data_IF_427141948836
#
_entry.id   IF_427141948836
#
_cell.length_a   1.000
_cell.length_b   1.000
_cell.length_c   1.000
_cell.angle_alpha   90.00
_cell.angle_beta   90.00
_cell.angle_gamma   90.00
#
_symmetry.space_group_name_H-M   'P 1'
#
loop_
_entity.id
_entity.type
_entity.pdbx_description
1 polymer ?
#
# COMPACT_ATOMS: atom_id res chain seq x y z
N UNK A 1 23.67 -15.24 -16.32
CA UNK A 1 22.36 -14.78 -16.43
C UNK A 1 21.67 -14.95 -17.76
N UNK A 2 20.66 -15.11 -18.15
CA UNK A 2 20.12 -15.44 -19.21
C UNK A 2 19.26 -14.62 -19.21
N UNK A 3 18.49 -13.88 -20.61
CA UNK A 3 17.58 -13.11 -20.88
C UNK A 3 16.69 -12.57 -20.53
N UNK A 4 16.22 -13.58 -19.72
CA UNK A 4 15.44 -13.58 -18.59
C UNK A 4 15.59 -12.76 -17.59
N UNK A 5 16.61 -13.46 -16.53
CA UNK A 5 17.34 -12.40 -15.67
C UNK A 5 17.56 -11.10 -15.75
N UNK A 6 18.22 -10.89 -17.15
CA UNK A 6 18.75 -9.77 -17.50
C UNK A 6 17.27 -8.60 -18.06
N UNK A 7 16.27 -9.03 -18.34
CA UNK A 7 14.89 -8.24 -18.45
C UNK A 7 14.03 -8.10 -17.24
N UNK A 8 14.37 -9.12 -16.43
CA UNK A 8 13.98 -8.32 -14.80
C UNK A 8 14.59 -7.57 -14.52
N UNK A 9 15.70 -7.85 -14.29
CA UNK A 9 16.80 -6.45 -13.64
C UNK A 9 16.55 -5.16 -14.49
N UNK A 10 16.63 -5.01 -15.74
CA UNK A 10 16.62 -4.22 -16.29
C UNK A 10 15.22 -3.16 -16.21
N UNK A 11 13.79 -3.90 -15.92
CA UNK A 11 12.78 -3.60 -15.71
C UNK A 11 13.02 -2.98 -14.19
N UNK A 12 13.14 -3.96 -13.12
CA UNK A 12 13.86 -2.94 -11.47
C UNK A 12 14.37 -2.19 -12.18
N UNK A 13 15.30 -2.02 -12.40
CA UNK A 13 16.39 -0.73 -12.85
C UNK A 13 15.67 0.57 -13.54
N UNK A 14 14.51 0.59 -14.23
CA UNK A 14 13.36 1.85 -14.55
C UNK A 14 13.16 2.00 -13.39
N UNK A 15 12.52 0.98 -12.78
CA UNK A 15 11.40 1.45 -11.55
C UNK A 15 12.29 2.01 -10.33
N UNK A 16 13.41 1.77 -10.18
CA UNK A 16 14.46 2.77 -9.56
C UNK A 16 14.81 3.85 -9.62
N UNK A 17 15.26 4.01 -11.23
CA UNK A 17 15.62 5.63 -11.61
C UNK A 17 14.27 5.95 -12.16
N UNK A 18 12.95 6.17 -12.31
CA UNK A 18 11.57 6.59 -12.08
C UNK A 18 11.63 6.62 -10.57
N UNK A 19 11.63 6.13 -9.83
CA UNK A 19 11.49 6.47 -8.21
C UNK A 19 12.36 7.45 -8.12
N UNK A 20 13.69 7.24 -7.95
CA UNK A 20 14.36 8.27 -7.65
C UNK A 20 14.49 9.66 -8.23
N UNK A 21 13.67 9.49 -9.54
CA UNK A 21 13.67 10.89 -10.13
C UNK A 21 12.30 11.57 -9.59
N UNK A 22 11.52 11.29 -9.28
CA UNK A 22 10.04 11.33 -8.87
C UNK A 22 10.32 11.43 -7.12
N UNK A 23 11.17 11.07 -6.53
CA UNK A 23 11.61 11.96 -5.16
C UNK A 23 12.25 13.41 -5.15
N UNK A 24 12.46 13.37 -6.11
CA UNK A 24 13.02 15.29 -6.22
C UNK A 24 11.90 16.12 -5.93
N UNK A 25 10.70 16.04 -6.99
CA UNK A 25 9.75 17.09 -6.49
C UNK A 25 8.88 16.88 -5.63
N UNK A 26 9.23 15.20 -4.74
CA UNK A 26 8.13 14.97 -3.24
C UNK A 26 9.14 15.61 -2.52
N UNK A 27 10.40 15.88 -2.39
CA UNK A 27 11.09 16.47 -1.52
C UNK A 27 12.19 15.44 -0.82
N UNK A 28 12.31 14.74 -1.43
CA UNK A 28 13.04 13.55 -0.31
C UNK A 28 14.56 13.11 -1.41
N UNK A 29 14.89 14.20 -2.05
CA UNK A 29 16.05 13.54 -2.84
C UNK A 29 16.95 13.49 -2.47
N UNK A 30 17.31 14.23 -0.93
CA UNK A 30 18.41 13.96 0.04
C UNK A 30 17.97 13.22 0.91
N UNK A 31 17.27 13.04 1.18
CA UNK A 31 16.79 12.89 2.88
C UNK A 31 16.91 10.66 3.11
N UNK A 32 16.62 10.53 4.26
CA UNK A 32 17.28 9.23 4.87
C UNK A 32 18.64 8.51 4.04
N UNK A 33 18.65 7.24 4.80
CA UNK A 33 20.12 6.52 4.65
C UNK A 33 20.00 6.09 2.84
N UNK A 34 20.92 5.69 1.74
CA UNK A 34 21.05 4.97 0.76
C UNK A 34 19.91 3.82 0.63
N UNK A 35 19.91 2.95 1.57
CA UNK A 35 19.04 2.08 1.60
C UNK A 35 17.35 2.26 1.61
N UNK A 36 17.45 3.04 3.06
CA UNK A 36 15.48 3.13 3.36
C UNK A 36 15.24 4.36 1.88
N UNK A 37 15.91 5.27 1.34
CA UNK A 37 15.86 5.66 -0.27
C UNK A 37 15.50 4.72 -1.28
N UNK A 38 16.49 4.30 -1.09
CA UNK A 38 16.16 2.73 -2.30
C UNK A 38 15.02 2.13 -2.38
N UNK A 39 14.61 2.40 -0.99
CA UNK A 39 13.29 0.95 -1.08
C UNK A 39 11.88 2.06 -1.11
N UNK A 40 12.27 3.41 -0.62
CA UNK A 40 11.11 4.47 -0.87
C UNK A 40 11.36 4.89 -2.45
N UNK A 41 12.22 5.07 -3.43
CA UNK A 41 12.67 5.05 -4.35
C UNK A 41 11.78 3.72 -5.44
N UNK A 42 11.86 2.40 -5.19
CA UNK A 42 11.39 1.92 -5.68
C UNK A 42 9.87 1.39 -5.43
N UNK A 43 9.54 1.80 -4.04
CA UNK A 43 7.95 1.72 -4.13
C UNK A 43 7.32 2.69 -5.36
N UNK A 44 7.45 3.82 -4.13
CA UNK A 44 7.69 5.29 -5.52
C UNK A 44 7.47 4.96 -7.39
N UNK A 45 8.27 4.39 -7.68
CA UNK A 45 8.40 4.09 -8.82
C UNK A 45 7.91 2.92 -9.56
N UNK A 46 7.57 2.39 -8.79
CA UNK A 46 6.23 1.07 -8.96
C UNK A 46 5.48 1.87 -9.12
N UNK A 47 4.76 2.80 -8.40
CA UNK A 47 3.06 3.35 -8.30
C UNK A 47 3.61 4.58 -9.51
N UNK A 48 4.17 5.65 -9.84
CA UNK A 48 4.54 6.27 -10.30
C UNK A 48 4.30 5.76 -12.03
N UNK A 49 5.28 4.77 -12.29
CA UNK A 49 5.24 3.99 -13.81
C UNK A 49 4.09 3.01 -13.99
N UNK A 50 3.32 2.24 -12.89
CA UNK A 50 2.18 1.89 -12.79
C UNK A 50 1.26 2.58 -13.20
N UNK A 51 0.70 3.46 -12.60
CA UNK A 51 -0.05 4.76 -13.17
C UNK A 51 0.10 5.36 -14.38
N UNK A 52 1.33 5.78 -14.85
CA UNK A 52 1.46 6.23 -15.97
C UNK A 52 1.17 5.32 -17.06
N UNK A 53 1.48 3.91 -16.79
CA UNK A 53 1.39 2.37 -17.80
C UNK A 53 -0.07 2.49 -18.01
N UNK A 54 -1.27 2.09 -16.24
CA UNK A 54 -2.50 2.02 -16.77
C UNK A 54 -3.21 3.77 -17.55
N UNK A 55 -2.48 4.45 -17.63
CA UNK A 55 -3.49 6.27 -18.45
C UNK A 55 -3.14 5.33 -19.60
N UNK A 56 -1.73 4.89 -19.95
CA UNK A 56 -1.07 4.80 -21.08
C UNK A 56 -2.25 3.57 -22.07
N UNK A 57 -2.17 2.20 -21.15
CA UNK A 57 -2.98 1.30 -21.72
C UNK A 57 -4.70 1.43 -21.66
N UNK A 58 -5.02 2.61 -20.88
CA UNK A 58 -6.97 3.12 -21.67
C UNK A 58 -6.62 3.62 -23.18
N UNK A 59 -5.62 3.91 -23.15
CA UNK A 59 -5.36 4.79 -24.35
C UNK A 59 -5.04 4.19 -25.83
N UNK A 60 -4.64 3.01 -25.32
CA UNK A 60 -4.67 1.88 -26.37
C UNK A 60 -2.83 1.92 -26.61
N UNK A 61 -2.05 2.36 -25.83
CA UNK A 61 -0.64 1.70 -25.80
C UNK A 61 -0.37 0.88 -25.17
N UNK A 62 0.17 0.16 -25.85
CA UNK A 62 0.98 -1.39 -25.16
C UNK A 62 2.25 -1.31 -24.46
N UNK A 63 2.15 -1.84 -23.23
CA UNK A 63 2.97 -1.49 -22.40
C UNK A 63 4.80 -2.37 -22.76
N UNK A 64 4.71 -2.64 -24.15
CA UNK A 64 5.77 -2.91 -24.99
C UNK A 64 7.32 -2.35 -23.97
N UNK A 65 8.58 -2.85 -23.87
CA UNK A 65 9.43 -2.13 -24.02
C UNK A 65 9.49 -0.75 -24.28
N UNK A 66 9.95 -0.59 -25.82
CA UNK A 66 10.16 0.47 -25.91
C UNK A 66 8.88 1.99 -25.18
N UNK A 67 7.33 1.42 -25.13
CA UNK A 67 6.56 1.96 -24.71
C UNK A 67 6.93 2.52 -22.86
N UNK A 68 7.31 1.45 -22.56
CA UNK A 68 7.71 1.23 -20.79
C UNK A 68 9.22 2.49 -20.99
N UNK A 69 10.32 2.54 -21.64
CA UNK A 69 11.19 3.14 -21.91
C UNK A 69 11.03 4.58 -22.03
N UNK A 70 10.20 4.94 -22.99
CA UNK A 70 9.84 6.59 -23.42
C UNK A 70 8.98 6.83 -22.09
N UNK A 71 8.09 6.29 -21.76
CA UNK A 71 6.85 6.76 -20.15
C UNK A 71 8.27 6.41 -19.10
N UNK A 72 9.36 6.06 -18.66
CA UNK A 72 9.80 6.12 -18.12
C UNK A 72 11.33 7.78 -18.08
N UNK A 73 11.07 8.01 -19.33
CA UNK A 73 12.08 8.56 -20.10
C UNK A 73 11.66 10.37 -19.64
N UNK A 74 9.67 10.28 -20.19
CA UNK A 74 8.78 11.09 -19.71
C UNK A 74 8.97 11.63 -18.45
N UNK A 75 8.94 10.74 -17.23
CA UNK A 75 8.71 11.07 -16.09
C UNK A 75 9.85 11.31 -15.68
N UNK A 76 11.09 10.95 -15.55
CA UNK A 76 12.13 10.96 -15.16
C UNK A 76 12.71 12.80 -16.02
N UNK A 77 12.34 12.52 -17.20
CA UNK A 77 12.59 14.14 -17.90
C UNK A 77 11.60 15.55 -17.00
N UNK A 78 10.44 15.22 -16.93
CA UNK A 78 9.78 15.96 -16.37
C UNK A 78 9.77 16.21 -14.47
N UNK A 79 10.00 14.96 -13.84
CA UNK A 79 10.98 15.53 -12.31
C UNK A 79 11.64 15.77 -12.32
N UNK A 80 12.85 15.97 -13.08
CA UNK A 80 14.29 16.38 -12.59
C UNK A 80 14.05 17.32 -12.81
N UNK A 81 13.40 18.25 -14.13
CA UNK A 81 13.51 19.68 -14.00
C UNK A 81 12.09 20.43 -12.70
N UNK A 82 12.06 19.88 -11.64
CA UNK A 82 10.96 20.32 -10.89
C UNK A 82 11.59 19.95 -9.67
N UNK A 83 12.88 21.10 -9.21
CA UNK A 83 13.04 20.56 -8.02
C UNK A 83 12.61 21.25 -6.72
N UNK A 84 11.93 20.26 -5.95
CA UNK A 84 11.53 21.74 -4.90
C UNK A 84 12.19 21.17 -3.61
N UNK A 85 12.68 22.50 -3.22
CA UNK A 85 13.40 22.73 -1.89
C UNK A 85 13.04 21.71 -1.17
N UNK A 86 13.89 21.00 -0.37
CA UNK A 86 13.31 20.22 1.26
C UNK A 86 13.25 21.03 1.79
N UNK A 87 11.65 20.73 2.63
CA UNK A 87 11.16 21.81 4.01
C UNK A 87 12.57 21.91 4.49
N UNK A 88 12.51 23.27 4.96
CA UNK A 88 13.94 23.16 6.00
C UNK A 88 13.55 22.95 7.70
N UNK A 89 12.49 22.71 7.93
CA UNK A 89 12.12 21.91 8.91
C UNK A 89 11.69 20.56 8.87
N UNK A 90 13.07 20.14 9.31
CA UNK A 90 13.89 19.03 10.11
C UNK A 90 13.18 18.74 11.40
N UNK A 91 12.14 17.80 11.31
CA UNK A 91 11.78 17.57 12.89
C UNK A 91 12.24 16.51 13.31
N UNK A 92 13.44 16.26 14.64
CA UNK A 92 13.92 15.35 14.95
C UNK A 92 13.58 14.76 16.46
N UNK A 93 12.58 13.56 16.73
CA UNK A 93 12.18 13.35 18.17
C UNK A 93 14.00 13.10 19.00
N UNK A 94 14.10 13.92 20.12
CA UNK A 94 14.63 13.91 20.89
C UNK A 94 15.30 12.38 21.48
N UNK A 95 16.50 11.74 21.13
CA UNK A 95 17.12 10.72 21.31
C UNK A 95 16.65 10.10 22.36
N UNK A 96 15.09 9.41 22.41
CA UNK A 96 15.33 8.01 23.52
C UNK A 96 16.40 7.53 24.12
N UNK A 97 16.70 7.72 25.60
CA UNK A 97 18.11 7.45 26.22
C UNK A 97 17.97 5.50 26.39
N UNK A 98 17.86 4.96 25.23
CA UNK A 98 17.54 3.21 25.65
C UNK A 98 18.91 2.76 25.97
N UNK A 99 20.19 2.91 25.88
CA UNK A 99 21.47 3.05 26.41
C UNK A 99 21.92 1.21 25.26
N UNK A 100 22.54 0.70 26.13
CA UNK A 100 22.89 -0.52 25.44
C UNK A 100 21.65 -1.19 25.15
N UNK A 101 20.45 -1.54 26.01
CA UNK A 101 19.65 -2.26 25.55
C UNK A 101 18.55 -2.08 24.01
N UNK A 102 18.57 -0.30 24.30
CA UNK A 102 17.70 -0.34 22.82
C UNK A 102 18.57 -0.54 21.67
N UNK A 103 19.80 -0.67 21.68
CA UNK A 103 21.42 -0.70 20.42
C UNK A 103 21.03 -2.68 20.32
N UNK A 104 20.59 -3.41 21.29
CA UNK A 104 20.85 -4.76 21.39
C UNK A 104 19.37 -5.10 20.58
N UNK A 105 18.13 -4.29 20.90
CA UNK A 105 16.79 -4.31 20.74
C UNK A 105 16.94 -4.10 18.60
N UNK A 106 17.82 -2.69 18.59
CA UNK A 106 17.41 -2.62 17.01
C UNK A 106 18.51 -3.79 16.64
N UNK A 107 19.55 -4.30 16.70
CA UNK A 107 20.25 -4.96 16.40
C UNK A 107 19.66 -6.86 15.91
N UNK A 108 18.99 -7.05 17.07
CA UNK A 108 18.29 -8.13 16.85
C UNK A 108 16.96 -8.22 15.50
N UNK A 109 16.76 -7.23 15.75
CA UNK A 109 15.38 -6.50 15.00
C UNK A 109 15.90 -6.25 13.24
N UNK A 110 16.96 -5.51 13.25
CA UNK A 110 17.89 -5.60 12.30
C UNK A 110 18.14 -6.73 11.22
N UNK A 111 18.70 -8.25 12.20
CA UNK A 111 18.98 -9.19 11.77
C UNK A 111 17.58 -9.63 11.57
N UNK A 112 16.81 -9.89 12.29
CA UNK A 112 15.82 -10.47 11.74
C UNK A 112 15.19 -10.24 10.37
N UNK A 113 15.10 -9.52 10.32
CA UNK A 113 14.44 -8.39 9.22
C UNK A 113 15.35 -9.18 7.55
N UNK A 114 16.77 -8.74 8.01
CA UNK A 114 17.55 -9.58 6.37
C UNK A 114 17.25 -10.48 7.03
N UNK A 115 17.24 -11.51 7.85
CA UNK A 115 17.13 -12.56 7.82
C UNK A 115 15.98 -13.28 6.56
N UNK A 116 14.74 -12.19 7.53
CA UNK A 116 13.04 -12.92 6.61
C UNK A 116 13.21 -12.46 5.68
N UNK A 117 13.92 -11.07 4.66
CA UNK A 117 13.96 -10.45 3.89
C UNK A 117 14.87 -11.43 2.44
N UNK A 118 15.97 -11.96 3.50
CA UNK A 118 16.70 -12.88 2.51
C UNK A 118 16.41 -14.26 2.12
N UNK A 119 15.23 -14.99 3.59
CA UNK A 119 14.93 -16.07 2.75
C UNK A 119 13.59 -15.75 2.29
N UNK A 120 12.59 -14.76 2.03
CA UNK A 120 11.61 -14.35 0.97
C UNK A 120 12.15 -14.13 -0.46
N UNK A 121 13.43 -14.12 -0.50
CA UNK A 121 13.58 -13.68 -1.86
C UNK A 121 14.76 -14.77 -2.21
N UNK A 122 15.01 -15.71 -1.91
CA UNK A 122 15.14 -17.43 -1.43
C UNK A 122 14.17 -18.14 -2.09
N UNK A 123 12.89 -18.25 -1.27
CA UNK A 123 11.88 -18.89 -1.82
C UNK A 123 11.19 -17.97 -2.71
N UNK A 124 11.08 -17.24 -3.22
CA UNK A 124 10.55 -16.49 -4.96
C UNK A 124 11.31 -16.41 -5.72
N UNK A 125 12.23 -16.85 -5.65
CA UNK A 125 13.71 -17.11 -6.55
C UNK A 125 13.29 -18.85 -7.27
N UNK A 126 13.01 -19.66 -6.21
CA UNK A 126 12.40 -21.23 -6.72
C UNK A 126 11.34 -20.63 -7.87
N UNK A 127 10.83 -19.76 -7.75
CA UNK A 127 10.03 -19.55 -8.50
C UNK A 127 8.15 -20.79 -8.60
N UNK A 128 7.99 -20.84 -7.59
CA UNK A 128 6.79 -21.70 -7.03
C UNK A 128 5.79 -20.72 -6.73
N UNK A 129 4.89 -20.81 -7.52
CA UNK A 129 3.66 -20.34 -7.15
C UNK A 129 2.96 -20.93 -6.12
N UNK A 130 2.44 -20.77 -4.46
CA UNK A 130 1.75 -21.54 -3.61
C UNK A 130 0.55 -21.26 -3.45
N UNK A 131 0.57 -22.84 -3.77
CA UNK A 131 -0.81 -23.11 -3.50
C UNK A 131 -2.12 -22.49 -3.24
N UNK A 132 -2.12 -21.76 -2.00
CA UNK A 132 -3.18 -20.76 -1.62
C UNK A 132 -3.34 -19.32 -2.62
N UNK A 133 -2.65 -19.06 -4.00
CA UNK A 133 -3.18 -17.87 -4.45
C UNK A 133 -3.77 -18.08 -5.31
N UNK A 134 -4.76 -18.69 -5.49
CA UNK A 134 -5.99 -18.77 -6.41
C UNK A 134 -6.91 -17.71 -7.13
N UNK A 135 -6.74 -16.37 -6.44
CA UNK A 135 -6.87 -14.62 -7.02
C UNK A 135 -6.28 -14.79 -8.02
N UNK A 136 -4.50 -14.88 -7.77
CA UNK A 136 -3.60 -14.57 -8.77
C UNK A 136 -3.72 -15.33 -9.87
N UNK A 137 -4.03 -16.98 -9.65
CA UNK A 137 -3.96 -17.74 -11.05
C UNK A 137 -5.62 -17.40 -11.99
N UNK A 138 -6.76 -17.34 -11.10
CA UNK A 138 -8.01 -16.81 -11.33
C UNK A 138 -8.34 -15.70 -12.15
N UNK A 139 -7.41 -14.77 -11.66
CA UNK A 139 -7.76 -13.32 -12.32
C UNK A 139 -6.63 -12.31 -12.67
N UNK A 140 -5.34 -12.35 -11.82
CA UNK A 140 -4.64 -11.10 -11.76
C UNK A 140 -3.72 -11.61 -13.08
N UNK A 141 -2.97 -12.91 -12.92
CA UNK A 141 -2.42 -13.43 -13.70
C UNK A 141 -2.72 -13.76 -15.74
N UNK A 142 -4.08 -13.89 -15.66
CA UNK A 142 -4.51 -13.92 -16.95
C UNK A 142 -4.89 -12.48 -17.46
N UNK A 143 -4.98 -11.49 -16.64
CA UNK A 143 -5.33 -10.32 -16.85
C UNK A 143 -3.55 -9.58 -17.46
N UNK A 144 -2.54 -10.13 -16.82
CA UNK A 144 -1.47 -9.57 -17.36
C UNK A 144 -0.89 -10.20 -18.81
N UNK A 145 -2.15 -11.64 -18.52
CA UNK A 145 -1.18 -12.26 -20.09
C UNK A 145 -2.19 -11.86 -21.14
N UNK A 146 -3.69 -11.43 -21.11
CA UNK A 146 -4.24 -10.35 -21.58
C UNK A 146 -3.28 -9.69 -22.21
N UNK A 147 -2.88 -8.95 -21.34
CA UNK A 147 -2.24 -7.18 -21.61
C UNK A 147 -1.21 -7.56 -22.73
N UNK A 148 -0.43 -8.91 -22.21
CA UNK A 148 0.87 -9.27 -23.27
C UNK A 148 0.60 -9.70 -24.45
N UNK A 149 -0.13 -10.80 -24.53
CA UNK A 149 -0.41 -10.80 -25.96
C UNK A 149 -1.46 -10.54 -26.67
N UNK A 150 -2.39 -9.52 -26.19
CA UNK A 150 -3.45 -8.50 -26.43
C UNK A 150 -2.54 -7.22 -27.50
N UNK A 151 -1.35 -6.87 -26.80
CA UNK A 151 -0.46 -5.47 -26.81
C UNK A 151 -1.63 -4.85 -26.59
N UNK A 152 -2.31 -4.61 -25.18
CA UNK A 152 -2.97 -3.50 -25.20
C UNK A 152 -4.09 -4.16 -24.29
N UNK A 153 -5.13 -3.64 -23.56
CA UNK A 153 -6.36 -3.96 -23.28
C UNK A 153 -7.46 -4.59 -24.33
N UNK A 154 -7.24 -5.87 -24.36
CA UNK A 154 -8.27 -6.31 -24.97
C UNK A 154 -9.74 -6.67 -24.71
N UNK A 155 -10.66 -5.79 -25.40
CA UNK A 155 -11.91 -5.61 -24.94
C UNK A 155 -12.61 -6.64 -24.53
N UNK A 156 -12.98 -7.91 -25.68
CA UNK A 156 -13.42 -9.22 -26.01
C UNK A 156 -12.96 -9.89 -24.66
N UNK A 157 -12.11 -10.45 -24.88
CA UNK A 157 -11.15 -10.86 -23.55
C UNK A 157 -11.45 -10.41 -21.95
N UNK A 158 -11.12 -9.25 -22.13
CA UNK A 158 -10.94 -8.29 -20.72
C UNK A 158 -12.33 -8.81 -20.09
N UNK A 159 -13.41 -8.48 -20.93
CA UNK A 159 -15.09 -8.67 -20.85
C UNK A 159 -15.66 -10.29 -19.82
N UNK A 160 -14.75 -10.73 -20.26
CA UNK A 160 -14.63 -12.47 -20.01
C UNK A 160 -13.73 -12.69 -18.96
N UNK A 161 -13.40 -11.84 -18.73
CA UNK A 161 -12.26 -12.28 -17.10
C UNK A 161 -12.77 -11.76 -15.86
N UNK A 162 -12.68 -12.71 -14.56
CA UNK A 162 -13.44 -11.87 -13.49
C UNK A 162 -12.56 -11.09 -12.84
N UNK A 163 -13.66 -10.23 -12.55
CA UNK A 163 -13.43 -8.75 -11.54
C UNK A 163 -13.23 -8.06 -12.90
N UNK A 164 -13.72 -7.53 -13.94
CA UNK A 164 -12.93 -6.74 -14.76
C UNK A 164 -13.20 -5.46 -14.90
N UNK A 165 -14.33 -4.93 -13.26
CA UNK A 165 -13.70 -3.88 -13.07
C UNK A 165 -12.54 -3.02 -12.56
N UNK A 166 -11.69 -4.28 -12.15
CA UNK A 166 -10.19 -3.77 -11.07
C UNK A 166 -9.50 -2.74 -11.77
N UNK A 167 -8.67 -2.18 -11.44
CA UNK A 167 -7.82 -0.99 -12.39
C UNK A 167 -6.84 -2.11 -12.91
N UNK A 168 -6.10 -1.71 -14.21
CA UNK A 168 -5.27 -2.15 -14.27
C UNK A 168 -3.43 -2.27 -14.14
N UNK A 169 -3.35 -1.68 -13.33
CA UNK A 169 -2.32 -1.10 -12.95
C UNK A 169 -1.45 -2.48 -12.64
N UNK A 170 -1.79 -3.52 -11.52
CA UNK A 170 -0.68 -4.81 -11.37
C UNK A 170 -0.55 -5.54 -12.91
N UNK A 171 -1.97 -5.90 -13.17
CA UNK A 171 -1.84 -6.44 -14.54
C UNK A 171 -1.19 -5.65 -15.62
N UNK A 172 -0.70 -4.34 -15.88
CA UNK A 172 -0.22 -3.68 -16.74
C UNK A 172 1.53 -3.32 -16.22
N UNK A 173 1.62 -3.82 -15.09
CA UNK A 173 3.01 -3.80 -14.48
C UNK A 173 3.63 -4.89 -14.77
N UNK A 174 3.04 -6.37 -14.36
CA UNK A 174 3.35 -7.46 -14.87
C UNK A 174 3.30 -7.78 -16.33
N UNK A 175 2.54 -7.17 -17.12
CA UNK A 175 2.75 -7.41 -18.59
C UNK A 175 3.84 -6.71 -19.25
N UNK A 176 4.38 -5.82 -18.91
CA UNK A 176 5.69 -5.06 -18.82
C UNK A 176 6.73 -5.84 -18.36
N UNK A 177 6.68 -6.74 -17.28
CA UNK A 177 7.91 -7.84 -16.77
C UNK A 177 7.84 -8.90 -18.18
N UNK A 178 6.31 -9.61 -18.43
CA UNK A 178 6.66 -10.30 -19.38
C UNK A 178 7.52 -10.13 -21.03
N UNK A 179 7.09 -8.47 -20.91
CA UNK A 179 7.55 -8.25 -22.24
C UNK A 179 9.40 -8.00 -22.24
N UNK A 180 9.56 -7.55 -21.16
CA UNK A 180 11.05 -6.99 -20.49
C UNK A 180 12.09 -8.80 -20.66
N UNK A 181 10.99 -9.56 -19.95
CA UNK A 181 12.04 -11.05 -20.27
C UNK A 181 11.44 -12.13 -20.91
N UNK A 182 11.14 -11.21 -21.79
CA UNK A 182 10.45 -12.05 -23.89
C UNK A 182 9.89 -13.15 -23.61
N UNK A 183 9.17 -13.06 -22.38
CA UNK A 183 7.73 -14.37 -22.34
C UNK A 183 7.18 -14.24 -21.19
N UNK A 184 6.01 -14.95 -21.99
CA UNK A 184 4.97 -15.36 -20.73
C UNK A 184 5.53 -16.36 -19.26
N UNK A 185 5.80 -15.39 -18.09
CA UNK A 185 7.06 -15.89 -17.27
C UNK A 185 6.02 -15.76 -16.08
N UNK A 186 5.14 -16.07 -15.47
CA UNK A 186 4.20 -16.31 -14.32
C UNK A 186 4.77 -16.56 -12.91
N UNK A 187 5.85 -17.72 -13.23
CA UNK A 187 7.44 -17.74 -11.81
C UNK A 187 7.75 -16.95 -11.60
N UNK A 188 8.05 -15.29 -12.39
CA UNK A 188 9.09 -14.33 -11.82
C UNK A 188 8.21 -13.54 -11.09
N UNK A 189 6.60 -13.14 -11.16
CA UNK A 189 5.78 -12.53 -10.21
C UNK A 189 6.12 -12.44 -8.87
N UNK A 190 6.45 -13.45 -8.29
CA UNK A 190 6.24 -13.74 -6.60
C UNK A 190 7.69 -13.02 -6.14
N UNK A 191 9.05 -13.19 -7.10
CA UNK A 191 9.92 -12.13 -6.68
C UNK A 191 9.52 -10.98 -6.88
N UNK A 192 9.20 -10.29 -7.92
CA UNK A 192 8.85 -9.15 -7.92
C UNK A 192 8.01 -8.28 -6.86
N UNK A 193 6.86 -9.23 -6.49
CA UNK A 193 5.96 -9.29 -4.87
C UNK A 193 7.40 -8.88 -3.45
N UNK A 194 7.92 -10.03 -3.88
CA UNK A 194 8.73 -9.77 -2.55
C UNK A 194 9.69 -8.19 -2.36
N UNK A 195 10.07 -8.16 -4.14
CA UNK A 195 11.25 -6.79 -3.72
C UNK A 195 10.21 -5.83 -3.86
N UNK A 196 9.56 -6.11 -4.02
CA UNK A 196 8.40 -4.44 -3.59
C UNK A 196 7.68 -4.66 -1.95
N UNK A 197 7.35 -5.89 -1.36
CA UNK A 197 7.11 -5.90 0.18
C UNK A 197 8.50 -5.47 0.92
N UNK A 198 9.98 -5.57 0.41
CA UNK A 198 11.36 -5.26 0.92
C UNK A 198 11.19 -4.00 0.49
N UNK A 199 11.08 -3.56 -0.35
CA UNK A 199 11.17 -2.11 -0.42
C UNK A 199 9.89 -0.93 0.15
N UNK A 200 8.48 -1.76 0.15
CA UNK A 200 7.73 -0.93 1.14
C UNK A 200 8.09 -1.15 2.84
N UNK A 201 8.94 -2.14 3.30
CA UNK A 201 9.57 -2.17 4.39
C UNK A 201 10.74 -1.39 4.71
N UNK A 202 11.68 -0.66 4.01
CA UNK A 202 12.49 -0.17 3.86
C UNK A 202 12.13 1.45 3.70
N UNK A 203 10.90 1.73 3.07
CA UNK A 203 10.51 2.78 3.55
C UNK A 203 9.45 3.47 4.25
N UNK A 204 8.76 2.31 4.89
CA UNK A 204 8.57 2.18 6.24
C UNK A 204 9.42 3.00 7.31
N UNK A 205 10.68 2.45 7.14
CA UNK A 205 11.76 2.74 8.04
C UNK A 205 12.16 3.86 8.05
N UNK A 206 12.10 4.02 6.73
CA UNK A 206 12.36 5.72 5.97
C UNK A 206 11.78 7.10 6.45
N UNK A 207 10.57 6.20 6.22
CA UNK A 207 9.67 7.21 6.65
C UNK A 207 9.35 7.48 8.26
N UNK A 208 9.86 6.69 9.13
CA UNK A 208 9.58 6.52 10.67
C UNK A 208 11.06 7.05 11.17
N UNK A 209 12.07 7.41 10.26
CA UNK A 209 13.14 7.63 10.77
C UNK A 209 13.16 9.17 11.16
N UNK A 210 13.40 9.53 12.31
CA UNK A 210 13.54 10.86 12.96
C UNK A 210 12.40 10.29 13.55
N UNK A 211 11.38 10.13 14.00
CA UNK A 211 10.52 9.90 14.87
C UNK A 211 10.54 8.82 15.59
N UNK A 212 10.64 7.77 15.47
CA UNK A 212 11.19 6.87 16.19
C UNK A 212 12.28 5.98 16.14
N UNK A 213 13.08 6.13 17.38
CA UNK A 213 14.15 5.29 17.36
C UNK A 213 14.30 4.15 16.94
N UNK A 214 15.61 3.31 16.38
CA UNK A 214 15.71 2.13 15.79
C UNK A 214 15.38 1.49 15.99
N UNK A 215 15.59 1.44 18.26
CA UNK A 215 15.09 0.52 19.17
C UNK A 215 14.11 -0.16 18.92
N UNK A 216 12.75 1.00 18.48
CA UNK A 216 11.46 0.61 17.82
C UNK A 216 11.05 0.06 16.91
N UNK A 217 11.86 0.83 15.90
CA UNK A 217 11.26 0.65 14.41
C UNK A 217 11.65 -0.92 13.99
N UNK A 218 12.85 -0.85 14.21
CA UNK A 218 13.54 -2.29 14.00
C UNK A 218 12.56 -3.32 14.26
N UNK A 219 12.68 -3.52 15.67
CA UNK A 219 11.18 -5.09 15.90
C UNK A 219 10.27 -4.72 15.52
N UNK A 220 9.52 -3.66 15.51
CA UNK A 220 8.21 -3.82 14.91
C UNK A 220 8.50 -4.10 13.52
N UNK A 221 9.07 -3.61 12.87
CA UNK A 221 9.26 -3.76 11.17
C UNK A 221 9.66 -5.42 11.27
N UNK A 222 10.45 -6.31 12.39
CA UNK A 222 10.49 -7.08 11.93
C UNK A 222 9.88 -7.96 12.06
N UNK A 223 8.58 -7.94 13.56
CA UNK A 223 7.64 -8.58 13.66
C UNK A 223 6.36 -8.44 12.41
N UNK A 224 6.89 -7.23 12.08
CA UNK A 224 5.67 -6.91 10.75
C UNK A 224 5.87 -8.01 9.48
N UNK A 225 7.43 -8.07 9.33
CA UNK A 225 8.27 -9.08 8.14
C UNK A 225 7.46 -10.45 8.62
N UNK A 226 7.36 -10.84 9.48
CA UNK A 226 7.34 -12.35 10.26
C UNK A 226 5.94 -13.01 10.44
N UNK A 227 5.10 -11.44 10.71
CA UNK A 227 3.88 -12.09 11.30
C UNK A 227 2.94 -12.86 9.53
N UNK A 228 2.38 -13.81 9.90
CA UNK A 228 1.89 -14.30 8.73
C UNK A 228 0.91 -13.57 8.11
N UNK A 229 0.03 -12.59 8.42
CA UNK A 229 -0.46 -11.57 7.26
C UNK A 229 0.05 -10.54 6.37
N UNK A 230 1.52 -10.91 6.34
CA UNK A 230 2.77 -10.68 5.65
C UNK A 230 3.60 -11.22 4.74
N UNK A 231 3.94 -11.77 5.80
CA UNK A 231 4.87 -12.98 5.55
C UNK A 231 4.10 -14.34 4.22
N UNK A 232 3.05 -14.95 4.16
CA UNK A 232 2.60 -15.39 3.87
C UNK A 232 2.05 -14.76 2.04
N UNK A 233 1.86 -13.39 2.12
CA UNK A 233 1.46 -12.82 1.35
C UNK A 233 2.19 -11.95 0.36
N UNK A 234 3.69 -12.28 1.12
CA UNK A 234 5.06 -11.52 0.08
C UNK A 234 5.38 -11.94 -0.76
N UNK A 235 4.75 -13.28 -1.02
CA UNK A 235 5.24 -13.88 -2.18
C UNK A 235 3.66 -14.18 -3.36
N UNK A 236 2.68 -13.60 -2.85
CA UNK A 236 1.41 -13.40 -3.91
C UNK A 236 1.90 -12.19 -4.57
N UNK A 237 1.92 -12.72 -6.10
CA UNK A 237 0.90 -11.45 -6.77
C UNK A 237 -0.33 -11.11 -7.10
N UNK A 238 -0.75 -10.56 -6.24
CA UNK A 238 -2.35 -10.23 -6.27
C UNK A 238 -2.33 -8.32 -5.71
N UNK A 239 -3.33 -7.87 -6.11
CA UNK A 239 -3.53 -6.97 -5.61
C UNK A 239 -3.75 -6.29 -4.57
N UNK A 240 -4.30 -7.16 -3.39
CA UNK A 240 -4.41 -7.02 -2.00
C UNK A 240 -3.57 -6.65 -1.30
N UNK A 241 -2.41 -7.14 -1.36
CA UNK A 241 -1.09 -6.83 -0.68
C UNK A 241 -0.54 -5.66 -1.32
N UNK A 242 -0.28 -5.62 -2.18
CA UNK A 242 0.30 -4.32 -3.12
C UNK A 242 -0.26 -3.19 -2.88
N UNK A 243 -1.29 -3.07 -2.50
CA UNK A 243 -2.69 -1.79 -1.94
C UNK A 243 -2.33 -1.61 -0.70
N UNK A 244 -2.31 -3.01 0.45
CA UNK A 244 -1.83 -2.59 1.71
C UNK A 244 -0.52 -2.20 1.62
N UNK A 245 0.17 -2.22 1.04
CA UNK A 245 2.04 -1.55 1.16
C UNK A 245 1.30 0.29 0.56
N UNK A 246 0.45 0.04 -0.16
CA UNK A 246 0.13 1.87 -0.95
C UNK A 246 -0.40 2.78 0.45
N UNK A 247 -1.04 1.67 0.87
CA UNK A 247 -2.43 2.43 1.46
C UNK A 247 -1.83 2.67 3.02
N UNK A 248 -0.87 1.48 3.79
CA UNK A 248 -0.26 1.64 4.51
C UNK A 248 0.94 2.73 4.96
N UNK A 249 1.59 3.03 3.62
CA UNK A 249 3.00 4.20 3.27
C UNK A 249 1.94 5.49 2.85
N UNK A 250 0.96 5.39 2.44
CA UNK A 250 0.29 6.24 2.68
C UNK A 250 -0.33 7.14 3.63
N UNK A 251 -0.63 6.36 4.87
CA UNK A 251 -1.36 6.20 6.02
C UNK A 251 -0.34 6.92 7.14
N UNK A 252 1.21 6.25 7.03
CA UNK A 252 2.13 6.67 7.68
C UNK A 252 2.87 8.39 7.48
N UNK A 253 2.85 8.41 5.72
CA UNK A 253 3.21 9.43 5.42
C UNK A 253 2.16 10.48 5.49
N UNK A 254 0.99 10.52 5.63
CA UNK A 254 -0.01 11.69 5.64
C UNK A 254 -0.34 11.81 7.33
N UNK A 255 -0.04 10.84 8.15
CA UNK A 255 -0.27 10.66 9.67
C UNK A 255 1.39 11.50 9.98
N UNK A 256 2.49 11.59 9.37
CA UNK A 256 3.67 12.27 9.23
C UNK A 256 3.58 13.65 9.27
N UNK A 257 3.32 13.76 7.93
CA UNK A 257 2.43 15.49 7.65
C UNK A 257 1.74 15.87 8.78
N UNK A 258 0.72 15.45 9.41
CA UNK A 258 0.12 15.55 10.41
C UNK A 258 0.99 16.17 11.54
N UNK A 259 1.91 15.51 11.81
CA UNK A 259 2.25 15.75 13.18
C UNK A 259 3.74 16.85 12.62
N UNK A 260 4.37 16.94 11.44
CA UNK A 260 5.40 17.54 11.25
C UNK A 260 5.10 18.60 10.45
N UNK A 261 3.93 18.89 9.77
CA UNK A 261 3.37 20.00 8.83
C UNK A 261 4.72 19.76 7.62
N UNK A 262 5.46 18.79 7.38
CA UNK A 262 6.25 18.81 5.79
C UNK A 262 5.49 18.53 4.77
N UNK A 263 5.47 18.89 3.94
CA UNK A 263 4.44 19.04 2.70
C UNK A 263 4.97 17.84 1.55
N UNK A 264 6.37 17.46 2.20
CA UNK A 264 6.87 16.02 1.16
C UNK A 264 5.88 15.07 1.70
N UNK A 265 6.00 14.89 2.81
CA UNK A 265 5.14 13.70 3.32
C UNK A 265 3.23 13.76 2.76
N UNK A 266 2.60 15.35 2.97
CA UNK A 266 1.44 14.75 2.17
C UNK A 266 1.54 14.66 1.01
N UNK A 267 2.44 15.05 -0.02
CA UNK A 267 2.59 15.08 -1.56
C UNK A 267 3.16 13.36 -1.78
N UNK A 268 3.70 12.41 -0.58
CA UNK A 268 4.07 11.38 -0.83
C UNK A 268 2.64 10.29 -0.92
N UNK A 269 2.01 10.75 0.64
CA UNK A 269 0.55 10.28 0.73
C UNK A 269 -0.44 10.60 -0.38
N UNK A 270 -0.42 11.42 -0.96
CA UNK A 270 -1.35 11.81 -2.18
C UNK A 270 -0.86 11.18 -3.54
N UNK A 271 0.39 10.88 -3.70
CA UNK A 271 0.88 9.33 -4.49
C UNK A 271 0.75 8.22 -4.72
N UNK A 272 0.70 7.80 -3.36
CA UNK A 272 0.48 6.92 -2.70
C UNK A 272 -0.90 6.14 -2.88
N UNK A 273 -2.07 6.91 -2.48
CA UNK A 273 -3.20 7.26 -2.27
C UNK A 273 -3.63 6.97 -3.60
N UNK A 274 -3.14 7.40 -4.99
CA UNK A 274 -3.77 7.63 -5.94
C UNK A 274 -3.45 6.11 -6.64
N UNK A 275 -2.06 5.78 -6.44
CA UNK A 275 -2.00 4.39 -6.64
C UNK A 275 -2.13 3.09 -5.95
N UNK A 276 -2.93 3.38 -5.07
CA UNK A 276 -3.73 2.12 -4.57
C UNK A 276 -5.04 2.34 -5.06
N UNK A 277 -5.50 3.73 -5.27
CA UNK A 277 -6.98 3.33 -6.10
C UNK A 277 -6.85 2.57 -7.03
N UNK A 278 -5.82 2.80 -8.27
CA UNK A 278 -5.55 2.27 -9.54
C UNK A 278 -4.89 0.82 -8.91
N UNK A 279 -5.02 0.35 -8.29
CA UNK A 279 -4.23 -1.27 -7.87
C UNK A 279 -5.80 -1.88 -7.76
N UNK A 280 -6.56 -1.60 -6.99
CA UNK A 280 -8.16 -2.53 -6.48
C UNK A 280 -9.01 -1.16 -6.29
N UNK A 281 -10.11 -1.25 -6.21
CA UNK A 281 -11.18 -0.50 -6.13
C UNK A 281 -11.55 -0.59 -4.50
N UNK A 282 -10.87 -1.50 -3.73
CA UNK A 282 -10.56 -1.19 -1.85
C UNK A 282 -9.99 -0.19 -2.18
N UNK A 283 -9.13 0.55 -2.85
CA UNK A 283 -7.81 1.36 -2.25
C UNK A 283 -8.12 2.46 -2.06
N UNK A 284 -9.66 2.76 -3.15
CA UNK A 284 -10.11 4.18 -3.46
C UNK A 284 -10.95 4.64 -2.17
N UNK A 285 -11.61 3.30 -1.72
CA UNK A 285 -12.67 3.41 -0.45
C UNK A 285 -11.93 3.56 0.62
N UNK A 286 -10.77 3.24 0.93
CA UNK A 286 -10.05 2.65 2.31
C UNK A 286 -8.98 4.03 2.15
N UNK A 287 -8.84 4.67 1.10
CA UNK A 287 -8.15 6.20 0.81
C UNK A 287 -8.86 6.70 1.36
N UNK A 288 -10.31 7.14 0.70
CA UNK A 288 -11.29 8.11 0.62
C UNK A 288 -11.68 8.29 2.53
N UNK A 289 -11.68 6.91 3.03
CA UNK A 289 -11.46 6.94 4.81
C UNK A 289 -10.64 7.27 5.34
N UNK A 290 -9.40 7.11 4.88
CA UNK A 290 -7.94 7.51 5.19
C UNK A 290 -8.25 9.26 5.33
N UNK A 291 -8.16 10.01 3.96
CA UNK A 291 -8.24 11.55 3.65
C UNK A 291 -9.24 11.78 4.17
N UNK A 292 -10.27 11.64 4.22
CA UNK A 292 -11.53 11.98 5.14
C UNK A 292 -10.86 12.08 6.74
N UNK A 293 -10.61 11.52 7.20
CA UNK A 293 -10.56 11.50 9.23
C UNK A 293 -8.59 12.50 8.82
N UNK A 294 -7.54 12.65 8.14
CA UNK A 294 -6.68 13.58 7.85
C UNK A 294 -7.42 14.57 8.30
N UNK A 295 -8.41 15.22 7.04
CA UNK A 295 -9.08 16.02 7.20
C UNK A 295 -9.46 17.07 8.14
N UNK A 296 -10.65 15.71 8.32
CA UNK A 296 -10.96 15.92 10.19
C UNK A 296 -9.76 16.30 11.10
N UNK A 297 -8.98 15.50 11.40
CA UNK A 297 -7.41 16.37 12.11
C UNK A 297 -7.12 17.40 12.43
N UNK A 298 -6.86 17.89 10.56
CA UNK A 298 -6.29 19.15 10.38
C UNK A 298 -7.37 20.19 10.83
N UNK A 299 -8.67 19.96 10.13
CA UNK A 299 -9.56 20.67 11.14
C UNK A 299 -10.01 21.04 11.76
N UNK A 300 -9.49 19.91 12.98
CA UNK A 300 -9.59 20.34 14.87
C UNK A 300 -8.29 20.75 15.02
N UNK A 301 -6.81 20.60 14.36
CA UNK A 301 -6.22 21.57 14.98
C UNK A 301 -5.75 22.63 14.48
N UNK A 302 -7.09 23.48 13.47
CA UNK A 302 -7.46 24.79 13.20
C UNK A 302 -5.67 25.29 11.96
N UNK A 303 -5.27 23.97 11.69
CA UNK A 303 -3.81 23.84 10.71
C UNK A 303 -4.78 24.68 9.43
N UNK A 304 -3.65 25.69 8.72
CA UNK A 304 -3.87 26.23 7.54
C UNK A 304 -3.75 25.44 6.41
N UNK A 305 -3.21 24.67 6.48
CA UNK A 305 -2.71 23.34 5.58
C UNK A 305 -4.18 22.69 5.25
N UNK A 306 -5.53 23.00 5.65
CA UNK A 306 -6.81 22.25 5.62
C UNK A 306 -7.14 22.37 4.03
N UNK A 307 -6.77 23.48 2.69
CA UNK A 307 -7.05 23.05 1.89
C UNK A 307 -6.20 22.29 1.41
N UNK A 308 -4.83 22.09 1.73
CA UNK A 308 -4.15 20.65 1.06
C UNK A 308 -4.37 19.71 1.83
N UNK A 309 -5.20 18.77 2.36
CA UNK A 309 -5.70 18.42 2.91
C UNK A 309 -7.34 17.86 2.04
N UNK A 310 -7.86 18.76 1.74
CA UNK A 310 -9.20 18.30 1.21
C UNK A 310 -8.73 18.01 -0.28
N UNK A 311 -7.32 17.84 -0.78
CA UNK A 311 -6.83 17.64 -2.38
C UNK A 311 -6.73 16.09 -2.14
N UNK A 312 -6.57 15.44 -1.11
CA UNK A 312 -6.67 14.19 -0.71
C UNK A 312 -8.03 13.40 -1.04
N UNK A 313 -9.13 13.72 -1.29
CA UNK A 313 -10.06 13.34 -0.81
C UNK A 313 -10.38 13.48 -2.59
N UNK A 314 -9.65 13.80 -3.56
CA UNK A 314 -9.73 13.79 -4.74
C UNK A 314 -8.86 12.60 -5.35
N UNK A 315 -8.03 12.02 -4.42
CA UNK A 315 -7.52 10.49 -4.99
C UNK A 315 -8.20 9.68 -5.43
N UNK A 316 -9.45 9.76 -5.04
CA UNK A 316 -10.39 8.25 -6.02
C UNK A 316 -10.95 8.67 -7.20
N UNK A 317 -10.64 9.89 -7.61
CA UNK A 317 -11.17 10.53 -8.81
C UNK A 317 -10.14 9.57 -10.16
N UNK A 318 -8.77 9.34 -9.41
CA UNK A 318 -7.94 8.75 -10.36
C UNK A 318 -8.35 7.65 -11.12
N UNK A 319 -9.24 6.89 -10.38
CA UNK A 319 -10.32 5.56 -11.45
C UNK A 319 -11.08 6.28 -12.49
N UNK A 320 -11.45 7.26 -12.10
CA UNK A 320 -11.97 8.23 -13.79
C UNK A 320 -12.23 7.80 -15.20
N UNK A 321 -10.36 8.04 -15.63
CA UNK A 321 -10.40 6.82 -16.97
C UNK A 321 -10.51 5.82 -17.05
N UNK A 322 -10.04 4.76 -16.22
CA UNK A 322 -11.09 3.72 -16.27
C UNK A 322 -12.08 3.38 -16.09
N UNK A 323 -12.93 4.11 -15.42
CA UNK A 323 -14.29 3.86 -15.37
C UNK A 323 -15.15 4.09 -17.10
N UNK A 324 -14.50 5.46 -17.52
CA UNK A 324 -14.74 5.63 -18.61
C UNK A 324 -14.61 4.77 -19.95
N UNK A 325 -13.57 4.22 -19.69
CA UNK A 325 -13.21 3.17 -20.56
C UNK A 325 -14.06 1.72 -20.38
N UNK A 326 -14.52 0.99 -19.79
CA UNK A 326 -15.50 0.45 -19.40
C UNK A 326 -16.85 0.44 -19.96
N UNK A 327 -17.43 1.65 -19.69
CA UNK A 327 -18.23 2.51 -19.80
C UNK A 327 -18.38 2.61 -21.69
N UNK A 328 -17.27 2.67 -22.23
CA UNK A 328 -16.95 2.31 -23.39
C UNK A 328 -17.09 1.54 -23.99
N UNK A 329 -16.53 0.25 -23.39
CA UNK A 329 -16.17 -0.79 -23.77
C UNK A 329 -17.62 -2.06 -23.27
N UNK A 330 -18.53 -1.43 -22.99
CA UNK A 330 -19.65 -1.97 -22.38
C UNK A 330 -19.40 -2.99 -21.52
N UNK A 331 -18.64 -3.07 -20.55
CA UNK A 331 -17.92 -3.62 -19.09
C UNK A 331 -18.42 -3.08 -18.20
N UNK A 332 -19.50 -4.02 -17.21
CA UNK A 332 -19.66 -3.54 -16.00
C UNK A 332 -18.55 -3.15 -15.48
N UNK A 333 -19.13 -1.81 -14.84
CA UNK A 333 -18.05 -0.89 -13.73
C UNK A 333 -18.54 -1.49 -12.14
N UNK A 334 -19.32 -2.26 -11.88
CA UNK A 334 -19.47 -2.94 -10.61
C UNK A 334 -18.87 -4.28 -10.33
N UNK A 335 -18.57 -4.36 -9.18
CA UNK A 335 -18.53 -5.64 -8.67
C UNK A 335 -19.70 -6.74 -8.73
N UNK A 336 -19.70 -7.72 -9.65
CA UNK A 336 -20.57 -8.63 -9.09
C UNK A 336 -20.91 -9.44 -8.06
N UNK A 337 -20.12 -9.48 -7.24
CA UNK A 337 -19.81 -9.50 -5.63
C UNK A 337 -20.44 -8.83 -4.75
N UNK A 338 -20.60 -7.41 -4.84
CA UNK A 338 -21.52 -6.99 -4.40
C UNK A 338 -22.23 -5.78 -4.97
N UNK A 339 -23.20 -5.09 -4.59
CA UNK A 339 -24.28 -3.86 -4.88
C UNK A 339 -24.31 -2.66 -4.32
N UNK A 340 -23.30 -1.88 -4.51
CA UNK A 340 -23.60 -0.66 -3.59
C UNK A 340 -24.85 0.29 -3.18
N UNK A 341 -26.12 -0.31 -4.44
CA UNK A 341 -26.97 0.55 -3.51
C UNK A 341 -27.74 -0.21 -2.68
N UNK A 342 -27.34 -1.14 -2.36
CA UNK A 342 -28.02 -2.04 -1.35
C UNK A 342 -27.51 -1.07 0.20
N UNK A 343 -26.86 -0.64 -0.18
CA UNK A 343 -26.49 0.63 1.12
C UNK A 343 -27.99 1.31 1.46
N UNK A 344 -28.85 1.51 0.22
CA UNK A 344 -29.65 2.87 0.47
C UNK A 344 -30.78 1.76 0.82
N UNK A 345 -30.98 0.67 1.14
CA UNK A 345 -32.03 -0.15 1.18
C UNK A 345 -32.08 -0.47 2.47
N UNK A 346 -32.64 0.06 3.56
CA UNK A 346 -32.51 -0.64 5.19
C UNK A 346 -33.59 -2.05 5.53
N UNK A 347 -34.37 -2.29 4.68
CA UNK A 347 -35.19 -3.49 4.32
C UNK A 347 -34.21 -4.93 4.34
N UNK A 348 -33.55 -4.41 3.28
CA UNK A 348 -31.91 -5.50 3.19
C UNK A 348 -30.75 -5.01 4.31
N UNK A 349 -30.82 -4.32 4.60
CA UNK A 349 -29.72 -4.51 5.60
C UNK A 349 -29.94 -5.09 7.43
N UNK A 350 -31.61 -4.60 7.44
CA UNK A 350 -32.08 -5.90 8.32
C UNK A 350 -31.83 -7.06 8.44
N UNK A 351 -32.60 -7.34 6.92
CA UNK A 351 -32.41 -8.94 6.78
C UNK A 351 -31.22 -9.38 6.77
N UNK A 352 -30.15 -8.84 6.68
CA UNK A 352 -28.44 -9.26 6.54
C UNK A 352 -27.98 -8.89 7.82
N UNK A 353 -28.50 -8.37 8.77
CA UNK A 353 -27.57 -7.70 9.68
C UNK A 353 -26.61 -8.83 10.29
N UNK A 354 -27.31 -9.94 10.55
CA UNK A 354 -26.71 -11.06 10.62
C UNK A 354 -24.58 -11.62 9.86
N UNK A 355 -25.14 -10.90 8.57
CA UNK A 355 -23.87 -10.78 7.88
C UNK A 355 -22.88 -9.88 8.38
N UNK A 356 -23.22 -8.61 8.39
CA UNK A 356 -22.46 -7.03 8.99
C UNK A 356 -21.96 -7.96 10.42
N UNK A 357 -22.69 -8.02 11.10
CA UNK A 357 -22.20 -9.02 12.76
C UNK A 357 -21.05 -10.33 12.89
N UNK A 358 -21.33 -10.50 11.69
CA UNK A 358 -20.36 -12.22 11.41
C UNK A 358 -19.33 -11.95 10.95
N UNK A 359 -19.31 -10.82 10.06
CA UNK A 359 -17.81 -10.20 9.39
C UNK A 359 -17.17 -9.35 10.41
N UNK A 360 -18.11 -8.62 10.86
CA UNK A 360 -17.35 -7.79 11.61
C UNK A 360 -16.59 -8.72 13.14
N UNK A 361 -17.01 -9.48 13.40
CA UNK A 361 -16.41 -10.71 14.66
C UNK A 361 -15.40 -11.67 13.98
N UNK A 362 -15.54 -11.90 12.97
CA UNK A 362 -14.29 -12.42 12.39
C UNK A 362 -13.27 -11.21 11.93
N UNK A 363 -13.26 -10.35 11.10
CA UNK A 363 -12.16 -9.23 11.42
C UNK A 363 -11.41 -8.99 12.76
N UNK A 364 -12.42 -8.72 13.91
CA UNK A 364 -12.18 -8.43 15.01
C UNK A 364 -10.84 -10.46 15.63
N UNK A 365 -11.72 -10.82 15.11
CA UNK A 365 -10.84 -12.14 15.88
C UNK A 365 -10.00 -12.76 15.12
N UNK A 366 -10.36 -12.95 13.61
CA UNK A 366 -9.46 -13.42 13.09
C UNK A 366 -7.40 -12.99 13.33
N UNK A 367 -6.95 -12.04 13.59
CA UNK A 367 -5.74 -11.48 13.66
C UNK A 367 -5.75 -12.50 15.18
N UNK A 368 -6.52 -12.44 16.21
CA UNK A 368 -6.05 -13.17 17.61
C UNK A 368 -5.89 -14.85 17.32
N UNK A 369 -5.99 -15.55 16.27
CA UNK A 369 -6.26 -16.77 15.84
C UNK A 369 -4.88 -17.27 15.98
N UNK A 370 -3.87 -16.64 15.42
CA UNK A 370 -2.45 -16.96 15.17
C UNK A 370 -1.50 -16.16 16.31
N UNK A 371 -0.68 -16.61 17.11
CA UNK A 371 0.37 -16.20 18.17
C UNK A 371 0.78 -14.74 17.61
N UNK A 372 1.45 -14.68 16.25
CA UNK A 372 2.47 -13.85 15.91
C UNK A 372 1.41 -12.39 15.97
N UNK A 373 0.63 -12.72 15.03
CA UNK A 373 -0.61 -11.85 15.10
C UNK A 373 -1.43 -10.91 16.04
N UNK A 374 -1.92 -11.89 17.18
CA UNK A 374 -2.40 -11.72 18.19
C UNK A 374 -1.36 -10.43 19.17
N UNK A 375 0.10 -10.88 19.17
CA UNK A 375 1.20 -9.95 19.53
C UNK A 375 1.62 -8.64 19.19
N UNK A 376 1.40 -8.53 17.75
CA UNK A 376 1.12 -7.15 17.14
C UNK A 376 0.40 -6.34 17.51
N UNK A 377 -0.98 -7.29 17.26
CA UNK A 377 -2.72 -6.34 17.75
C UNK A 377 -2.43 -5.80 19.19
N UNK A 378 -2.30 -6.71 20.41
CA UNK A 378 -2.00 -6.48 21.89
C UNK A 378 -0.71 -4.92 21.91
N UNK A 379 -0.01 -4.61 21.05
CA UNK A 379 0.99 -4.01 21.16
C UNK A 379 1.02 -2.64 20.31
N UNK A 380 0.24 -2.95 19.13
CA UNK A 380 -0.54 -1.96 18.78
C UNK A 380 -1.67 -1.00 19.48
N UNK A 381 -2.37 -1.47 20.15
CA UNK A 381 -3.39 -1.47 20.74
C UNK A 381 -2.96 -0.47 22.45
N UNK A 382 -2.05 -1.37 22.56
CA UNK A 382 -1.24 -0.74 24.11
C UNK A 382 -0.83 0.62 23.28
N UNK A 383 0.53 0.78 22.09
CA UNK A 383 0.78 1.75 21.59
C UNK A 383 -0.34 3.26 21.51
N UNK A 384 -1.39 2.84 20.85
CA UNK A 384 -2.83 3.85 20.25
C UNK A 384 -3.12 4.07 21.75
N UNK A 385 -3.14 3.43 22.85
CA UNK A 385 -4.06 3.66 24.14
C UNK A 385 -2.55 4.75 24.77
N UNK A 386 -1.68 4.22 25.14
CA UNK A 386 -0.25 5.32 25.73
C UNK A 386 -0.19 6.53 24.58
N UNK A 387 -0.59 6.31 23.46
CA UNK A 387 -0.84 7.38 22.45
C UNK A 387 -1.85 8.46 22.97
N UNK A 388 -3.23 7.91 23.20
CA UNK A 388 -4.38 8.98 23.69
C UNK A 388 -4.24 9.87 24.30
N UNK A 389 -3.21 9.02 25.46
CA UNK A 389 -3.42 10.25 26.35
C UNK A 389 -2.36 11.38 26.55
N UNK A 390 -1.14 11.25 25.30
CA UNK A 390 -0.06 12.13 24.94
C UNK A 390 -0.64 12.99 23.50
N UNK A 391 -1.22 12.59 23.19
CA UNK A 391 -0.84 12.81 21.38
C UNK A 391 -2.88 12.69 21.22
N UNK A 392 -3.73 12.54 21.61
CA UNK A 392 -4.98 11.83 21.43
C UNK A 392 -5.83 12.40 20.18
N UNK A 393 -5.08 13.58 19.43
CA UNK A 393 -5.94 13.71 17.68
C UNK A 393 -5.03 12.68 17.06
N UNK A 394 -3.91 12.44 17.08
CA UNK A 394 -3.25 11.59 16.60
C UNK A 394 -3.48 9.99 16.73
N UNK A 395 -3.68 9.42 17.96
CA UNK A 395 -4.33 8.14 18.31
C UNK A 395 -5.84 8.22 17.79
N UNK A 396 -6.82 9.31 18.06
CA UNK A 396 -7.71 9.41 17.57
C UNK A 396 -7.83 9.23 15.79
N UNK A 397 -7.10 9.85 15.29
CA UNK A 397 -6.70 9.86 14.03
C UNK A 397 -7.02 8.05 13.19
N UNK A 398 -5.75 7.69 13.89
CA UNK A 398 -5.27 5.93 13.82
C UNK A 398 -6.27 5.57 13.79
N UNK A 399 -7.35 5.65 15.10
CA UNK A 399 -8.12 4.61 15.75
C UNK A 399 -9.72 5.03 15.29
N UNK A 400 -9.96 6.06 14.49
CA UNK A 400 -11.23 6.41 13.72
C UNK A 400 -10.31 5.37 12.32
N UNK A 401 -9.32 5.70 11.70
CA UNK A 401 -9.55 5.40 10.49
C UNK A 401 -9.17 3.62 10.68
N UNK A 402 -8.41 3.11 11.55
CA UNK A 402 -8.61 1.91 11.25
C UNK A 402 -10.37 0.99 11.73
N UNK A 403 -10.96 1.40 12.44
CA UNK A 403 -12.20 1.34 12.54
C UNK A 403 -12.89 1.56 11.75
N UNK A 404 -13.04 2.93 10.74
CA UNK A 404 -13.32 2.86 9.68
C UNK A 404 -13.08 2.21 8.49
N UNK A 405 -11.66 1.66 8.49
CA UNK A 405 -11.55 0.73 7.25
C UNK A 405 -11.94 -0.85 7.50
N UNK A 406 -11.93 -0.82 8.74
CA UNK A 406 -12.35 -2.69 9.25
C UNK A 406 -13.93 -2.65 9.26
N UNK A 407 -14.51 -1.50 9.74
CA UNK A 407 -16.21 -1.58 9.42
C UNK A 407 -16.59 -1.68 7.84
N UNK A 408 -16.18 -0.29 7.19
CA UNK A 408 -16.40 -0.29 6.06
C UNK A 408 -15.73 -1.56 5.29
N UNK A 409 -14.85 -2.54 5.53
CA UNK A 409 -14.65 -3.70 4.85
C UNK A 409 -15.87 -4.53 5.17
N UNK A 410 -16.31 -5.13 6.41
CA UNK A 410 -17.26 -5.70 6.79
C UNK A 410 -18.48 -5.40 6.49
N UNK A 411 -19.05 -4.07 5.70
CA UNK A 411 -19.92 -3.81 5.02
C UNK A 411 -20.03 -3.90 4.01
N UNK A 412 -18.90 -4.36 3.18
CA UNK A 412 -18.68 -4.86 1.72
C UNK A 412 -19.41 -5.93 2.27
N UNK A 413 -18.89 -6.93 2.94
CA UNK A 413 -20.04 -8.19 3.00
C UNK A 413 -20.89 -8.52 3.65
N UNK A 414 -21.81 -7.52 4.01
CA UNK A 414 -23.13 -7.04 5.05
C UNK A 414 -24.35 -6.35 2.97
N UNK A 415 -23.62 -6.04 2.03
CA UNK A 415 -24.19 -5.76 1.20
C UNK A 415 -23.61 -6.74 -0.29
N UNK A 416 -22.77 -7.99 0.41
CA UNK A 416 -22.59 -9.01 -0.57
C UNK A 416 -23.74 -9.66 -1.44
N UNK A 417 -23.46 -10.39 -2.68
CA UNK A 417 -24.26 -11.31 -3.27
C UNK A 417 -24.39 -12.79 -2.67
N UNK A 418 -23.09 -13.17 -2.65
CA UNK A 418 -22.85 -14.46 -2.08
C UNK A 418 -23.14 -14.69 -0.67
N UNK A 419 -22.36 -16.30 0.01
CA UNK A 419 -23.00 -16.32 1.40
C UNK A 419 -21.86 -15.74 2.09
N UNK A 420 -21.85 -15.44 3.38
CA UNK A 420 -20.84 -14.56 3.99
C UNK A 420 -19.65 -15.38 4.66
N UNK A 421 -19.95 -16.87 4.49
CA UNK A 421 -19.03 -18.31 4.78
C UNK A 421 -17.92 -17.84 3.53
N UNK A 422 -18.06 -17.85 2.01
CA UNK A 422 -17.40 -17.79 1.43
C UNK A 422 -16.55 -16.69 1.20
N UNK A 423 -16.92 -15.35 1.89
CA UNK A 423 -16.21 -14.67 1.66
C UNK A 423 -14.88 -14.76 3.13
N UNK A 424 -15.89 -15.15 4.31
CA UNK A 424 -14.77 -15.27 4.94
C UNK A 424 -13.69 -16.21 4.95
N UNK A 425 -13.88 -17.41 3.82
CA UNK A 425 -13.04 -18.55 4.03
C UNK A 425 -11.89 -18.22 2.76
N UNK A 426 -12.59 -17.46 1.49
CA UNK A 426 -12.34 -16.70 0.47
C UNK A 426 -11.38 -15.29 0.68
N UNK A 427 -11.42 -14.83 1.16
CA UNK A 427 -11.37 -12.97 1.38
C UNK A 427 -11.11 -12.67 2.55
N UNK A 428 -11.41 -12.77 3.73
CA UNK A 428 -10.66 -12.04 4.96
C UNK A 428 -9.49 -11.91 5.61
N UNK A 429 -8.89 -13.03 5.00
CA UNK A 429 -6.95 -12.94 5.12
C UNK A 429 -6.62 -12.03 4.17
N UNK A 430 -6.61 -11.84 2.95
CA UNK A 430 -6.51 -10.66 2.15
C UNK A 430 -7.12 -9.53 3.07
N UNK A 431 -8.20 -9.22 2.61
CA UNK A 431 -8.99 -7.68 2.42
C UNK A 431 -8.40 -7.47 4.35
N UNK A 432 -8.20 -8.03 5.18
CA UNK A 432 -8.45 -7.71 6.25
C UNK A 432 -6.80 -7.39 6.21
N UNK A 433 -5.93 -7.84 5.86
CA UNK A 433 -4.74 -7.53 5.82
C UNK A 433 -4.07 -6.20 6.12
N UNK A 434 -5.06 -5.08 5.13
CA UNK A 434 -4.58 -3.96 5.31
C UNK A 434 -4.86 -3.41 6.23
N UNK A 435 -5.85 -3.34 7.10
CA UNK A 435 -5.66 -2.69 8.42
C UNK A 435 -4.90 -3.10 9.40
N UNK A 436 -4.41 -4.48 9.68
CA UNK A 436 -3.34 -4.93 10.43
C UNK A 436 -2.18 -4.83 9.73
N UNK A 437 -1.42 -4.69 8.74
CA UNK A 437 -0.31 -4.38 8.33
C UNK A 437 -0.21 -2.96 8.40
N UNK A 438 -0.66 -1.95 8.41
CA UNK A 438 -1.21 -0.53 8.87
C UNK A 438 -1.47 -0.32 10.08
N UNK A 439 -1.93 -0.62 10.79
CA UNK A 439 -1.95 -0.86 12.73
C UNK A 439 -0.47 -1.24 12.88
N UNK A 440 0.18 -2.18 12.19
CA UNK A 440 1.70 -2.28 12.65
C UNK A 440 2.53 -1.60 12.38
N UNK A 441 2.44 -0.90 11.13
CA UNK A 441 3.20 0.03 10.83
C UNK A 441 3.65 1.38 11.51
N UNK A 442 2.14 1.47 11.98
CA UNK A 442 1.70 2.76 13.03
C UNK A 442 2.01 2.66 14.25
N UNK A 443 2.16 1.17 14.85
CA UNK A 443 2.61 1.15 16.24
C UNK A 443 4.11 1.45 16.49
N UNK A 444 5.43 1.65 15.73
CA UNK A 444 6.52 2.39 16.20
C UNK A 444 6.22 3.90 16.06
N UNK A 445 5.67 4.73 15.50
CA UNK A 445 5.17 5.80 15.38
C UNK A 445 4.62 5.88 16.79
N UNK A 446 3.36 5.57 16.94
CA UNK A 446 2.52 6.14 17.95
C UNK A 446 3.38 5.81 19.37
N UNK A 447 4.49 4.54 19.76
CA UNK A 447 4.90 4.50 20.62
C UNK A 447 5.98 5.47 20.73
N UNK A 448 7.12 5.71 19.41
CA UNK A 448 8.06 7.05 19.32
C UNK A 448 7.22 8.14 19.86
N UNK A 449 5.84 8.66 19.99
CA UNK A 449 5.56 10.13 19.95
C UNK A 449 5.35 9.98 21.61
N UNK A 450 4.46 8.60 21.68
CA UNK A 450 3.94 8.52 23.21
C UNK A 450 5.27 8.64 24.21
N UNK A 451 6.77 7.61 23.78
CA UNK A 451 7.48 8.54 24.75
C UNK A 451 8.23 9.67 24.82
N UNK A 452 8.52 9.97 23.74
CA UNK A 452 9.53 11.49 23.53
C UNK A 452 8.80 12.37 24.46
N UNK A 453 9.78 12.86 25.50
CA UNK A 453 9.38 13.59 26.83
C UNK A 453 8.84 14.96 26.31
N UNK A 454 9.27 16.10 25.57
CA UNK A 454 8.23 17.14 25.12
C UNK A 454 8.90 17.66 23.86
N UNK A 455 7.77 18.23 22.79
CA UNK A 455 7.93 18.88 22.04
C UNK A 455 7.95 20.14 22.33
N UNK A 456 9.52 20.72 22.75
CA UNK A 456 9.42 22.38 22.96
C UNK A 456 9.33 23.09 21.78
N UNK A 457 7.97 23.84 21.46
CA UNK A 457 7.24 24.76 20.23
C UNK A 457 8.56 25.80 20.60
N UNK A 458 9.38 25.71 20.38
CA UNK A 458 10.40 26.93 19.75
C UNK A 458 9.39 27.76 18.84
N UNK A 459 8.76 28.79 19.48
CA UNK A 459 7.80 29.77 18.74
C UNK A 459 8.47 30.81 18.13
#
# INVERSE_FOLDING_TARGET
MNRTDLGLLAYNAILLAVGYAALRPLGFAARGTRITRAGLAYLVGFGVLGVALTLAAIVGISPTIPAIVIVAIVIIGATTRISLRPDATTWHATPLGFGRYGTLAAAIGGLVLTVASLAAIALAAKGQLYPGFWDAIDFWIPKAQAIYYGHGIPTDTWAGLKHPEYPPLLPTLDAGIFHFTGGFHPSLLPLQAVLLGIAFLLTLLGLLDGITPRALSLPALAALATTPWFWWRLQTPTGDQILAYFVTGAAVATIRWLITGERSYFRLGFVLLITATLTKLEGGFVGLLLAAVICVAIYRQRRSDFRSALLLLATPLAIVPWRLWLAHAGIPGSSPDYRISYLAHPGFLVDHTHRFTESLRVMLHAPFAEYASTSLVVVATAALVVSAVRRPVIAATVAAWCALAAGGLAAIYWIGTLPVSWYIENSVSRVGATVIVAAAALTPLLLGLALSDTITEDE
#
